data_IF_460329774341
#
_entry.id   IF_460329774341
#
_cell.length_a   1.000
_cell.length_b   1.000
_cell.length_c   1.000
_cell.angle_alpha   90.00
_cell.angle_beta   90.00
_cell.angle_gamma   90.00
#
_symmetry.space_group_name_H-M   'P 1'
#
loop_
_entity.id
_entity.type
_entity.pdbx_description
1 polymer ?
#
# COMPACT_ATOMS: atom_id res chain seq x y z
N UNK A 1 4.47 10.81 38.31
CA UNK A 1 5.19 10.30 37.50
C UNK A 1 4.00 8.98 36.51
N UNK A 2 3.54 9.39 35.64
CA UNK A 2 2.41 8.72 34.56
C UNK A 2 3.18 7.29 34.66
N UNK A 3 2.60 6.32 35.22
CA UNK A 3 3.08 4.81 34.57
C UNK A 3 2.78 4.32 33.51
N UNK A 4 3.82 4.30 32.70
CA UNK A 4 4.15 3.94 31.68
C UNK A 4 3.41 2.45 30.93
N UNK A 5 2.08 2.79 30.99
CA UNK A 5 0.88 1.66 30.48
C UNK A 5 1.90 1.08 29.21
N UNK A 6 2.21 0.07 29.43
CA UNK A 6 2.67 -1.08 28.32
C UNK A 6 1.13 -1.92 28.34
N UNK A 7 1.30 -2.25 26.70
CA UNK A 7 0.22 -3.15 26.04
C UNK A 7 1.26 -4.32 25.70
N UNK A 8 0.82 -5.47 25.46
CA UNK A 8 2.00 -6.90 25.19
C UNK A 8 1.38 -6.80 23.37
N UNK A 9 2.34 -6.91 22.68
CA UNK A 9 1.79 -7.08 21.20
C UNK A 9 2.27 -7.87 19.82
N UNK A 10 1.49 -9.09 19.83
CA UNK A 10 2.44 -9.87 19.17
C UNK A 10 2.84 -9.45 17.25
N UNK A 11 3.92 -9.46 17.04
CA UNK A 11 4.63 -9.30 15.65
C UNK A 11 5.37 -10.41 14.99
N UNK A 12 5.25 -10.43 13.95
CA UNK A 12 5.82 -11.86 12.93
C UNK A 12 7.39 -12.23 13.75
N UNK A 13 8.03 -11.31 14.35
CA UNK A 13 9.05 -12.03 14.87
C UNK A 13 8.75 -12.37 16.43
N UNK A 14 7.49 -12.06 17.35
CA UNK A 14 7.53 -12.48 18.22
C UNK A 14 6.41 -11.66 19.12
N UNK A 15 6.87 -11.81 20.56
CA UNK A 15 6.25 -10.51 21.07
C UNK A 15 6.95 -9.34 21.59
N UNK A 16 6.16 -8.09 21.74
CA UNK A 16 7.36 -7.00 22.01
C UNK A 16 6.20 -6.61 22.69
N UNK A 17 6.85 -5.69 24.14
CA UNK A 17 6.00 -4.66 25.04
C UNK A 17 6.42 -3.54 24.55
N UNK A 18 4.75 -3.26 23.86
CA UNK A 18 5.22 -1.37 23.56
C UNK A 18 4.51 -0.21 24.47
N UNK A 19 4.90 1.05 24.42
CA UNK A 19 3.92 2.30 25.26
C UNK A 19 2.79 2.30 24.64
N UNK A 20 1.44 1.99 25.34
CA UNK A 20 -0.17 2.07 24.90
C UNK A 20 0.00 3.24 24.24
N UNK A 21 0.27 4.57 24.26
CA UNK A 21 0.17 5.40 23.32
C UNK A 21 1.44 6.46 23.41
N UNK A 22 2.46 5.48 22.15
CA UNK A 22 3.18 5.96 21.78
C UNK A 22 3.58 7.57 20.54
N UNK A 23 4.28 8.36 21.87
CA UNK A 23 4.44 9.81 20.84
C UNK A 23 5.57 9.93 19.94
N UNK A 24 6.51 9.01 20.19
CA UNK A 24 7.65 9.68 19.55
C UNK A 24 8.23 8.74 18.71
N UNK A 25 7.02 7.95 17.59
CA UNK A 25 7.20 7.04 16.79
C UNK A 25 8.22 7.37 15.68
N UNK A 26 9.24 6.39 15.06
CA UNK A 26 9.99 6.28 14.08
C UNK A 26 9.35 5.47 13.31
N UNK A 27 9.57 5.94 12.32
CA UNK A 27 9.07 5.07 11.07
C UNK A 27 9.75 4.60 9.63
N UNK A 28 10.43 2.78 9.78
CA UNK A 28 11.23 2.46 8.79
C UNK A 28 10.58 1.82 7.50
N UNK A 29 9.11 1.25 8.24
CA UNK A 29 8.57 0.70 6.89
C UNK A 29 7.47 1.85 6.54
N UNK A 30 7.83 2.29 5.45
CA UNK A 30 7.35 3.95 4.85
C UNK A 30 6.15 3.57 4.05
N UNK A 31 5.91 2.26 4.09
CA UNK A 31 4.57 1.99 2.90
C UNK A 31 3.08 1.95 3.96
N UNK A 32 3.41 2.16 4.88
CA UNK A 32 2.25 2.45 5.99
C UNK A 32 2.58 3.59 6.67
N UNK A 33 2.85 4.32 6.75
CA UNK A 33 2.71 5.63 6.84
C UNK A 33 1.18 6.05 6.53
N UNK A 34 0.65 6.23 5.94
CA UNK A 34 -0.93 6.32 5.83
C UNK A 34 -1.82 5.87 6.56
N UNK A 35 -1.34 4.74 7.23
CA UNK A 35 -2.49 3.86 8.59
C UNK A 35 -2.22 4.97 9.75
N UNK A 36 -0.76 5.19 9.73
CA UNK A 36 -0.15 6.39 11.28
C UNK A 36 -1.10 7.61 10.62
N UNK A 37 -1.12 8.37 9.79
CA UNK A 37 -1.80 9.38 9.40
C UNK A 37 -3.46 9.55 9.80
N UNK A 38 -3.82 8.31 9.05
CA UNK A 38 -5.51 8.27 9.05
C UNK A 38 -5.73 7.92 10.82
N UNK A 39 -4.95 7.15 11.65
CA UNK A 39 -5.14 6.97 13.00
C UNK A 39 -4.99 8.81 13.72
N UNK A 40 -4.47 9.49 13.19
CA UNK A 40 -3.90 10.92 13.64
C UNK A 40 -2.79 10.72 14.52
N UNK A 41 -2.05 9.79 13.96
CA UNK A 41 -0.54 9.52 14.70
C UNK A 41 0.29 10.27 13.74
N UNK A 42 1.26 11.15 13.71
CA UNK A 42 2.64 11.74 12.95
C UNK A 42 3.55 11.34 13.35
N UNK A 43 4.58 10.38 12.88
CA UNK A 43 5.81 9.93 13.74
C UNK A 43 6.65 10.73 13.28
N UNK A 44 7.87 11.64 14.21
CA UNK A 44 8.64 12.03 14.19
C UNK A 44 9.99 12.65 13.19
N UNK A 45 9.81 11.04 12.68
CA UNK A 45 10.88 11.31 11.94
C UNK A 45 10.34 9.48 10.80
N UNK A 46 10.37 9.31 9.57
CA UNK A 46 10.28 8.68 8.45
C UNK A 46 11.00 8.68 7.19
N UNK A 47 11.10 7.32 6.92
CA UNK A 47 11.82 7.40 5.34
C UNK A 47 11.82 8.13 3.84
N UNK A 48 12.82 8.45 3.15
CA UNK A 48 12.92 9.25 2.11
C UNK A 48 11.32 9.03 1.28
N UNK A 49 11.05 7.68 1.00
CA UNK A 49 10.23 7.74 -0.18
C UNK A 49 8.22 8.55 0.43
N UNK A 50 7.55 8.65 1.25
CA UNK A 50 6.54 9.27 1.80
C UNK A 50 6.87 11.04 1.63
N UNK A 51 8.26 11.32 1.85
CA UNK A 51 7.85 12.43 1.09
C UNK A 51 7.75 13.21 -0.18
N UNK A 52 8.24 12.04 -1.33
CA UNK A 52 7.78 12.10 -2.63
C UNK A 52 6.03 11.77 -2.87
N UNK A 53 5.31 10.79 -2.34
CA UNK A 53 4.15 10.83 -2.31
C UNK A 53 3.00 12.23 -2.58
N UNK A 54 2.54 12.22 -3.42
CA UNK A 54 1.38 13.42 -3.58
C UNK A 54 0.71 13.60 -2.78
N UNK A 55 0.09 12.02 -2.35
CA UNK A 55 -1.32 11.98 -1.27
C UNK A 55 -0.98 12.51 0.04
N UNK A 56 0.61 12.92 0.28
CA UNK A 56 1.06 13.35 1.98
C UNK A 56 1.03 14.81 1.80
N UNK A 57 1.11 15.20 0.89
CA UNK A 57 1.49 17.13 0.75
C UNK A 57 0.52 17.62 1.80
N UNK A 58 1.45 18.32 2.68
CA UNK A 58 1.05 18.67 3.89
C UNK A 58 0.76 17.71 5.08
N UNK A 59 0.94 16.67 5.09
CA UNK A 59 0.71 15.62 6.06
C UNK A 59 2.17 15.45 6.45
N UNK A 60 3.35 15.95 6.15
CA UNK A 60 4.62 15.27 6.57
C UNK A 60 5.06 16.39 7.38
N UNK A 61 4.38 17.50 7.57
CA UNK A 61 4.93 18.63 8.24
C UNK A 61 5.48 18.29 9.82
N UNK A 62 6.36 18.90 10.09
CA UNK A 62 7.25 18.14 11.07
C UNK A 62 7.78 16.65 11.70
N UNK A 63 7.70 16.07 10.32
CA UNK A 63 7.98 14.70 10.21
C UNK A 63 9.79 14.63 9.66
N UNK A 64 10.41 14.29 10.50
CA UNK A 64 11.97 14.31 9.89
C UNK A 64 12.30 13.42 8.84
N UNK A 65 12.84 13.88 7.54
CA UNK A 65 13.58 12.61 6.56
C UNK A 65 14.97 12.47 7.48
N UNK A 66 14.72 11.14 7.13
CA UNK A 66 15.95 10.45 7.81
C UNK A 66 17.01 9.38 6.67
N UNK A 67 16.49 9.88 5.51
CA UNK A 67 16.90 9.53 4.18
C UNK A 67 16.20 7.62 3.76
N UNK A 68 16.83 7.38 2.90
CA UNK A 68 16.07 5.95 2.81
C UNK A 68 16.79 4.75 3.29
N UNK A 69 17.86 4.60 3.62
CA UNK A 69 18.23 3.80 4.63
C UNK A 69 19.06 4.53 5.16
N UNK A 70 18.35 5.09 6.91
CA UNK A 70 19.59 5.14 7.96
C UNK A 70 20.28 4.48 8.24
N UNK A 71 20.98 5.10 9.39
CA UNK A 71 21.83 4.56 10.05
C UNK A 71 21.67 4.15 11.46
N UNK A 72 22.10 3.61 12.36
CA UNK A 72 21.58 2.66 13.79
C UNK A 72 21.47 4.03 14.42
N UNK A 73 22.72 4.75 14.39
CA UNK A 73 23.11 6.07 15.09
C UNK A 73 22.03 7.29 15.03
N UNK A 74 21.72 7.20 13.74
CA UNK A 74 20.55 8.71 13.01
C UNK A 74 19.38 7.97 14.11
N UNK A 75 18.76 7.17 13.72
CA UNK A 75 17.78 6.22 14.62
C UNK A 75 17.45 6.90 16.00
N UNK A 76 18.75 6.34 16.75
CA UNK A 76 18.84 6.57 18.37
C UNK A 76 18.65 7.87 18.73
N UNK A 77 19.71 8.63 17.83
CA UNK A 77 19.78 10.48 18.35
C UNK A 77 18.17 11.01 17.90
N UNK A 78 17.05 10.34 17.49
CA UNK A 78 15.66 10.68 17.82
C UNK A 78 15.23 10.30 18.77
N UNK A 79 15.31 9.29 19.88
CA UNK A 79 15.25 9.31 21.34
C UNK A 79 13.65 8.94 21.05
N UNK A 80 13.51 7.74 19.76
CA UNK A 80 11.95 6.90 19.55
C UNK A 80 11.46 6.51 21.15
N UNK A 81 10.18 6.63 21.45
CA UNK A 81 9.36 5.22 22.37
C UNK A 81 8.65 4.26 21.48
N UNK A 82 9.05 4.32 20.05
CA UNK A 82 8.38 2.94 19.10
C UNK A 82 9.56 3.26 18.01
N UNK A 83 9.42 2.33 17.44
CA UNK A 83 10.10 1.65 15.81
C UNK A 83 9.54 0.69 15.05
N UNK A 84 8.85 1.66 14.09
CA UNK A 84 8.15 0.20 12.90
C UNK A 84 9.18 0.33 12.14
N UNK A 85 9.24 -1.48 11.79
CA UNK A 85 10.88 -1.45 10.86
C UNK A 85 9.91 -2.96 10.31
N UNK A 86 10.65 -2.97 8.83
CA UNK A 86 10.71 -3.86 8.18
C UNK A 86 11.42 -5.40 9.09
N UNK A 87 10.64 -6.44 9.55
CA UNK A 87 10.84 -7.71 9.74
C UNK A 87 12.29 -7.87 8.93
N UNK A 88 12.73 -8.03 7.90
CA UNK A 88 13.51 -8.26 6.96
C UNK A 88 15.14 -7.40 7.42
N UNK A 89 14.20 -6.44 7.62
CA UNK A 89 15.78 -5.39 8.21
C UNK A 89 16.65 -6.10 8.76
N UNK A 90 18.03 -5.97 8.11
CA UNK A 90 19.54 -6.41 9.05
C UNK A 90 19.69 -5.76 10.11
N UNK A 91 19.46 -4.63 10.00
CA UNK A 91 19.40 -3.68 11.23
C UNK A 91 18.30 -3.96 12.35
N UNK A 92 17.67 -4.82 12.28
CA UNK A 92 16.30 -4.95 12.93
C UNK A 92 16.72 -4.95 14.29
N UNK A 93 17.53 -6.07 14.83
CA UNK A 93 18.32 -6.31 16.51
C UNK A 93 18.73 -5.08 16.76
N UNK A 94 19.27 -4.47 16.30
CA UNK A 94 19.82 -2.75 16.42
C UNK A 94 19.30 -1.98 16.99
N UNK A 95 18.04 -1.95 16.63
CA UNK A 95 16.54 -0.83 16.32
C UNK A 95 16.43 -1.34 17.54
N UNK A 96 16.09 -2.73 17.93
CA UNK A 96 15.40 -3.16 19.50
C UNK A 96 16.24 -2.56 20.69
N UNK A 97 17.35 -2.38 20.68
CA UNK A 97 18.02 -2.02 21.58
C UNK A 97 18.37 -0.45 21.73
N UNK A 98 18.08 0.58 20.94
CA UNK A 98 17.26 1.74 20.60
C UNK A 98 16.10 1.89 21.82
N UNK A 99 14.84 1.15 21.16
CA UNK A 99 13.37 1.37 21.57
C UNK A 99 12.93 0.23 21.41
N UNK A 100 11.38 -0.42 22.08
CA UNK A 100 10.29 -1.31 21.43
C UNK A 100 10.28 -0.70 19.98
N UNK A 101 10.24 -2.32 19.17
CA UNK A 101 10.61 -2.23 17.67
C UNK A 101 9.62 -3.45 17.21
N UNK A 102 8.87 -2.84 16.30
CA UNK A 102 7.79 -3.67 15.99
C UNK A 102 7.93 -3.92 14.01
N UNK A 103 8.30 -5.45 14.40
CA UNK A 103 8.30 -6.33 13.01
C UNK A 103 7.42 -6.24 12.14
N UNK A 104 7.27 -5.41 10.67
CA UNK A 104 6.07 -5.55 10.13
C UNK A 104 7.23 -6.53 8.74
N UNK A 105 5.75 -7.08 8.68
CA UNK A 105 6.09 -7.52 7.01
C UNK A 105 5.20 -7.50 6.08
N UNK A 106 5.71 -6.71 4.83
CA UNK A 106 4.65 -6.35 3.43
C UNK A 106 3.44 -7.75 3.16
N UNK A 107 2.49 -6.92 3.34
CA UNK A 107 1.04 -7.49 2.80
C UNK A 107 0.84 -9.15 3.29
N UNK A 108 1.04 -8.63 4.71
CA UNK A 108 0.67 -9.69 5.72
C UNK A 108 -0.89 -9.54 5.95
N UNK A 109 -1.52 -8.71 6.24
CA UNK A 109 -3.20 -8.51 6.19
C UNK A 109 -3.45 -7.41 5.16
N UNK A 110 -5.01 -7.97 5.32
CA UNK A 110 -5.46 -7.04 4.28
C UNK A 110 -5.46 -5.42 4.58
N UNK A 111 -5.84 -4.39 4.32
CA UNK A 111 -5.50 -3.09 4.56
C UNK A 111 -6.03 -3.02 5.45
N UNK A 112 -7.48 -3.57 5.73
CA UNK A 112 -8.18 -3.27 7.19
C UNK A 112 -7.61 -3.64 8.44
N UNK A 113 -7.47 -4.65 7.97
CA UNK A 113 -6.61 -5.07 8.99
C UNK A 113 -5.42 -4.91 9.44
N UNK A 114 -4.59 -4.27 8.41
CA UNK A 114 -3.21 -3.77 8.93
C UNK A 114 -3.90 -2.11 9.42
N UNK A 115 -4.94 -1.45 9.25
CA UNK A 115 -5.17 -0.23 9.74
C UNK A 115 -5.39 -0.60 11.43
N UNK A 116 -6.49 -1.86 11.56
CA UNK A 116 -6.45 -2.87 13.26
C UNK A 116 -5.33 -2.68 13.72
N UNK A 117 -4.38 -3.26 13.19
CA UNK A 117 -3.15 -3.86 13.52
C UNK A 117 -2.24 -2.76 14.18
N UNK A 118 -1.76 -1.49 13.34
CA UNK A 118 -1.77 -0.19 13.47
C UNK A 118 -2.54 0.71 15.10
N UNK A 119 -3.86 0.32 14.58
CA UNK A 119 -4.39 1.02 15.73
C UNK A 119 -4.23 0.41 16.86
N UNK A 120 -3.58 -1.36 16.82
CA UNK A 120 -3.68 -1.72 18.56
C UNK A 120 -2.15 -1.50 19.00
N UNK A 121 -1.35 -1.29 18.16
CA UNK A 121 -0.22 -0.92 18.46
C UNK A 121 -0.23 0.76 18.76
N UNK A 122 -0.37 1.11 18.67
CA UNK A 122 -0.57 3.14 18.48
C UNK A 122 -1.54 3.57 19.56
N UNK A 123 -2.45 2.58 20.10
CA UNK A 123 -3.33 2.79 21.40
C UNK A 123 -4.69 3.64 20.62
N UNK A 124 -5.01 3.85 19.67
CA UNK A 124 -5.74 4.39 18.49
C UNK A 124 -7.05 3.05 18.01
N UNK A 125 -7.00 2.14 18.18
CA UNK A 125 -8.16 1.14 17.84
C UNK A 125 -9.47 1.81 17.79
N UNK A 126 -10.08 2.41 18.18
CA UNK A 126 -11.27 3.12 18.01
C UNK A 126 -11.23 4.03 16.70
N UNK A 127 -10.15 4.56 16.51
CA UNK A 127 -10.33 5.32 15.45
C UNK A 127 -9.94 4.59 13.95
N UNK A 128 -9.64 3.15 14.00
CA UNK A 128 -10.01 2.25 12.82
C UNK A 128 -10.63 1.62 12.82
N UNK A 129 -11.81 1.28 13.53
CA UNK A 129 -12.97 0.70 13.71
C UNK A 129 -13.98 1.71 13.52
N UNK A 130 -13.59 3.58 13.61
CA UNK A 130 -14.55 4.30 13.18
C UNK A 130 -14.18 4.58 11.67
N UNK A 131 -13.25 4.69 11.16
CA UNK A 131 -12.60 4.44 9.61
C UNK A 131 -12.83 3.56 9.15
N UNK A 132 -12.74 2.13 9.33
CA UNK A 132 -13.26 1.32 8.74
C UNK A 132 -14.71 1.19 8.45
N UNK A 133 -15.85 1.40 9.66
CA UNK A 133 -17.80 1.63 9.09
C UNK A 133 -17.41 2.32 8.13
N UNK A 134 -17.04 4.05 8.32
CA UNK A 134 -16.99 4.74 7.28
C UNK A 134 -16.74 4.45 5.89
N UNK A 135 -15.72 3.77 6.07
CA UNK A 135 -15.26 3.15 4.76
C UNK A 135 -16.16 2.06 3.81
N UNK A 136 -16.55 1.51 4.90
CA UNK A 136 -17.26 0.28 4.71
C UNK A 136 -18.86 0.66 3.77
N UNK A 137 -19.35 2.16 4.57
CA UNK A 137 -20.38 2.97 4.46
C UNK A 137 -20.34 2.80 2.98
N UNK A 138 -19.59 4.17 2.52
CA UNK A 138 -18.86 4.21 1.14
C UNK A 138 -18.80 3.17 -0.01
N UNK A 139 -18.20 2.41 0.73
CA UNK A 139 -18.31 0.93 -0.69
C UNK A 139 -19.40 0.39 -0.89
N UNK A 140 -20.57 0.44 0.08
CA UNK A 140 -22.15 0.27 -0.15
C UNK A 140 -22.70 1.11 -0.65
N UNK A 141 -22.41 2.39 -0.66
CA UNK A 141 -22.63 3.48 -2.01
C UNK A 141 -22.71 3.41 -2.69
N UNK A 142 -21.15 3.39 -3.17
CA UNK A 142 -20.66 3.53 -4.87
C UNK A 142 -20.91 2.32 -5.30
N UNK A 143 -20.56 0.71 -4.61
CA UNK A 143 -20.94 -0.72 -5.45
C UNK A 143 -21.78 -0.82 -6.28
N UNK A 144 -22.89 -0.39 -6.27
CA UNK A 144 -23.85 -0.75 -6.77
C UNK A 144 -23.69 0.33 -7.99
N UNK A 145 -23.44 1.51 -8.12
CA UNK A 145 -23.51 2.48 -8.63
C UNK A 145 -22.53 1.90 -10.48
N UNK A 146 -21.02 1.57 -9.53
CA UNK A 146 -20.27 1.05 -10.00
C UNK A 146 -20.36 -1.04 -10.98
N UNK A 147 -20.96 -1.42 -10.24
CA UNK A 147 -21.37 -2.66 -10.70
C UNK A 147 -22.38 -2.34 -11.91
N UNK A 148 -23.10 -1.18 -12.02
CA UNK A 148 -24.35 -0.57 -12.89
C UNK A 148 -23.19 -0.27 -14.14
N UNK A 149 -22.59 0.28 -14.32
CA UNK A 149 -21.40 0.77 -15.00
C UNK A 149 -20.58 -0.07 -15.70
N UNK A 150 -19.89 -0.97 -14.92
CA UNK A 150 -19.14 -1.90 -15.70
C UNK A 150 -19.59 -3.04 -16.00
N UNK A 151 -21.00 -3.41 -15.38
CA UNK A 151 -21.40 -4.61 -15.98
C UNK A 151 -20.89 -6.05 -16.12
N UNK A 152 -21.26 -6.44 -17.10
CA UNK A 152 -20.24 -7.97 -17.08
C UNK A 152 -18.79 -7.99 -17.58
N UNK A 153 -18.39 -6.38 -17.88
CA UNK A 153 -17.04 -6.41 -18.15
C UNK A 153 -15.48 -6.51 -17.82
N UNK A 154 -14.73 -6.77 -17.39
CA UNK A 154 -13.64 -6.83 -16.79
C UNK A 154 -13.01 -6.14 -16.71
N UNK A 155 -11.99 -5.79 -15.49
CA UNK A 155 -11.16 -4.89 -15.11
C UNK A 155 -9.36 -5.59 -15.23
N UNK A 156 -8.14 -5.30 -14.99
CA UNK A 156 -6.85 -5.23 -15.29
C UNK A 156 -6.30 -4.29 -14.30
N UNK A 157 -5.36 -4.67 -13.67
CA UNK A 157 -4.30 -3.40 -13.11
C UNK A 157 -2.97 -3.79 -13.75
N UNK A 158 -2.56 -2.88 -14.42
CA UNK A 158 -0.90 -2.81 -15.67
C UNK A 158 -0.39 -1.89 -15.30
N UNK A 159 0.63 -2.32 -15.06
CA UNK A 159 2.27 -1.34 -14.42
C UNK A 159 3.19 -2.06 -15.38
N UNK A 160 3.63 -1.39 -16.24
CA UNK A 160 4.97 -1.62 -17.32
C UNK A 160 6.02 -1.09 -16.16
N UNK A 161 6.96 -1.87 -16.44
CA UNK A 161 8.33 -1.38 -16.09
C UNK A 161 9.56 -2.01 -17.20
N UNK A 162 11.10 -1.71 -17.30
CA UNK A 162 12.15 -2.22 -18.36
C UNK A 162 12.21 -3.44 -18.76
N UNK A 163 11.69 -4.54 -18.17
CA UNK A 163 11.42 -6.00 -18.54
C UNK A 163 10.39 -6.17 -18.54
N UNK A 164 9.30 -6.34 -18.94
CA UNK A 164 8.13 -6.67 -18.94
C UNK A 164 7.11 -5.86 -18.31
N UNK A 165 5.82 -6.76 -18.01
CA UNK A 165 4.28 -5.83 -17.38
C UNK A 165 3.81 -6.68 -16.23
N UNK A 166 3.95 -5.81 -15.13
CA UNK A 166 3.50 -6.47 -13.94
C UNK A 166 2.08 -6.27 -14.08
N UNK A 167 0.97 -7.43 -13.96
CA UNK A 167 -0.39 -7.32 -13.51
C UNK A 167 -0.92 -7.59 -12.37
N UNK A 168 -1.41 -6.74 -11.69
CA UNK A 168 -1.89 -7.29 -10.21
C UNK A 168 -3.24 -7.64 -10.23
N UNK A 169 -3.34 -8.71 -9.02
CA UNK A 169 -4.29 -9.08 -8.63
C UNK A 169 -5.01 -8.23 -7.55
N UNK A 170 -5.63 -8.88 -6.44
CA UNK A 170 -6.14 -8.56 -5.16
C UNK A 170 -5.44 -7.80 -3.92
N UNK A 171 -4.06 -8.64 -4.05
CA UNK A 171 -3.14 -8.05 -2.70
C UNK A 171 -1.98 -7.22 -3.74
N UNK A 172 -1.32 -6.83 -2.78
CA UNK A 172 -0.15 -5.98 -3.36
C UNK A 172 -0.18 -4.67 -3.59
N UNK A 173 -1.21 -3.96 -2.91
CA UNK A 173 -1.68 -2.78 -3.36
C UNK A 173 -2.45 -2.32 -3.97
N UNK A 174 -1.83 -0.87 -5.02
CA UNK A 174 -2.54 -0.60 -6.29
C UNK A 174 -4.25 -0.48 -6.92
N UNK A 175 -4.64 -0.61 -5.48
CA UNK A 175 -6.08 -0.80 -5.69
C UNK A 175 -6.91 -2.05 -5.97
N UNK A 176 -5.96 -3.00 -6.00
CA UNK A 176 -6.51 -4.53 -6.00
C UNK A 176 -7.58 -5.21 -5.36
N UNK A 177 -7.23 -4.86 -3.80
CA UNK A 177 -8.15 -5.32 -2.78
C UNK A 177 -9.54 -4.56 -3.48
N UNK A 178 -9.45 -3.31 -3.81
CA UNK A 178 -10.92 -2.41 -3.46
C UNK A 178 -11.48 -3.02 -4.63
N UNK A 179 -10.30 -3.13 -5.83
CA UNK A 179 -11.36 -3.65 -7.18
C UNK A 179 -11.89 -4.87 -7.16
N UNK A 180 -11.18 -5.46 -6.63
CA UNK A 180 -11.54 -7.13 -6.44
C UNK A 180 -12.44 -7.45 -5.91
N UNK A 181 -11.59 -7.45 -4.60
CA UNK A 181 -12.39 -7.79 -3.25
C UNK A 181 -13.78 -6.84 -2.63
N UNK A 182 -13.22 -5.69 -2.94
CA UNK A 182 -14.49 -4.72 -1.94
C UNK A 182 -15.86 -4.30 -3.45
N UNK A 183 -15.39 -4.35 -4.26
CA UNK A 183 -16.13 -3.87 -5.24
C UNK A 183 -16.95 -5.06 -6.01
N UNK A 184 -15.96 -6.12 -6.15
CA UNK A 184 -16.24 -7.02 -6.85
C UNK A 184 -16.35 -7.14 -8.27
N UNK A 185 -15.70 -6.64 -8.82
CA UNK A 185 -15.48 -6.27 -10.47
C UNK A 185 -14.47 -7.84 -10.50
N UNK A 186 -15.07 -7.90 -11.70
CA UNK A 186 -14.41 -9.46 -12.48
C UNK A 186 -12.75 -8.98 -12.73
N UNK A 187 -12.22 -9.91 -12.94
CA UNK A 187 -10.73 -9.90 -13.53
C UNK A 187 -10.61 -10.47 -14.94
N UNK A 188 -10.01 -10.40 -15.71
CA UNK A 188 -9.81 -11.13 -17.05
C UNK A 188 -9.19 -13.02 -16.60
N UNK A 189 -9.89 -13.52 -16.95
CA UNK A 189 -9.42 -15.39 -16.77
C UNK A 189 -7.91 -15.61 -16.34
N UNK A 190 -7.13 -14.68 -17.14
CA UNK A 190 -5.77 -15.16 -16.87
C UNK A 190 -5.56 -14.18 -15.81
N UNK A 191 -5.43 -12.91 -15.20
CA UNK A 191 -5.37 -12.44 -14.08
C UNK A 191 -6.30 -13.44 -12.67
N UNK A 192 -7.76 -13.83 -12.88
CA UNK A 192 -8.13 -14.45 -11.86
C UNK A 192 -7.09 -15.53 -11.63
N UNK A 193 -6.67 -16.48 -12.51
CA UNK A 193 -5.57 -17.33 -12.30
C UNK A 193 -4.63 -17.91 -11.90
N UNK A 194 -3.89 -16.34 -12.48
CA UNK A 194 -2.27 -16.09 -12.35
C UNK A 194 -2.25 -15.60 -11.05
N UNK A 195 -2.86 -14.36 -11.01
CA UNK A 195 -2.38 -12.84 -9.91
C UNK A 195 -3.35 -13.06 -8.59
N UNK A 196 -4.65 -13.71 -8.80
CA UNK A 196 -5.40 -13.86 -7.39
C UNK A 196 -5.67 -15.12 -6.71
N UNK A 197 -6.20 -16.22 -7.80
CA UNK A 197 -6.36 -17.39 -7.20
C UNK A 197 -4.74 -18.16 -6.82
N UNK A 198 -3.69 -18.00 -7.53
CA UNK A 198 -2.76 -18.08 -6.93
C UNK A 198 -1.96 -18.06 -5.67
N UNK A 199 -2.67 -17.21 -5.22
CA UNK A 199 -2.07 -16.43 -3.73
C UNK A 199 -1.07 -15.13 -4.03
N UNK A 200 -0.41 -15.23 -4.96
CA UNK A 200 1.31 -14.71 -5.45
C UNK A 200 0.51 -13.04 -5.62
N UNK A 201 -0.28 -12.54 -5.95
CA UNK A 201 -1.01 -11.40 -5.59
C UNK A 201 -0.66 -10.51 -6.76
N UNK A 202 -0.06 -11.16 -7.52
CA UNK A 202 0.53 -10.47 -9.22
C UNK A 202 1.16 -11.49 -10.04
N UNK A 203 1.42 -11.44 -11.32
CA UNK A 203 2.06 -12.02 -12.55
C UNK A 203 2.84 -11.04 -13.45
N UNK A 204 3.85 -11.19 -14.00
CA UNK A 204 5.12 -10.36 -14.63
C UNK A 204 4.74 -11.53 -15.76
N UNK A 205 4.64 -10.61 -17.29
CA UNK A 205 3.90 -10.85 -18.34
C UNK A 205 4.84 -10.29 -19.15
N UNK A 206 5.56 -10.88 -20.98
CA UNK A 206 5.93 -10.02 -21.41
C UNK A 206 4.83 -9.21 -22.15
N UNK A 207 4.83 -8.62 -23.33
CA UNK A 207 4.43 -7.41 -23.81
C UNK A 207 3.13 -8.43 -24.61
N UNK A 208 3.69 -9.68 -25.56
CA UNK A 208 2.93 -10.37 -26.30
C UNK A 208 1.35 -10.82 -25.55
N UNK A 209 1.83 -11.90 -24.48
CA UNK A 209 1.07 -12.11 -23.52
C UNK A 209 -0.31 -10.95 -23.11
N UNK A 210 0.24 -9.68 -23.38
CA UNK A 210 -1.05 -8.79 -22.66
C UNK A 210 -2.31 -8.62 -23.05
N UNK A 211 -2.25 -9.42 -24.08
CA UNK A 211 -4.06 -9.02 -24.77
C UNK A 211 -4.73 -10.03 -23.65
N UNK A 212 -4.19 -11.36 -23.42
CA UNK A 212 -4.88 -12.28 -22.83
C UNK A 212 -5.19 -11.31 -21.10
N UNK A 213 -4.74 -10.49 -20.98
CA UNK A 213 -4.83 -9.98 -19.45
C UNK A 213 -5.37 -8.93 -19.22
N UNK A 214 -5.02 -8.28 -20.17
CA UNK A 214 -5.87 -6.94 -20.12
C UNK A 214 -7.39 -7.33 -20.28
N UNK A 215 -7.72 -6.42 -19.03
CA UNK A 215 -9.71 -5.90 -19.57
C UNK A 215 -10.17 -5.14 -19.97
N UNK A 216 -11.67 -4.98 -20.02
CA UNK A 216 -12.60 -4.15 -20.94
C UNK A 216 -11.73 -2.50 -20.36
N UNK A 217 -11.67 -2.68 -19.15
CA UNK A 217 -11.07 -1.60 -18.46
C UNK A 217 -9.39 -1.93 -17.83
N UNK A 218 -8.64 -1.12 -17.87
CA UNK A 218 -7.38 -0.83 -17.26
C UNK A 218 -6.81 -0.23 -16.48
N UNK A 219 -6.83 -0.20 -15.13
CA UNK A 219 -5.74 0.76 -14.39
C UNK A 219 -4.70 0.62 -14.57
N UNK A 220 -3.66 1.75 -15.11
CA UNK A 220 -2.60 1.74 -15.10
C UNK A 220 -1.51 2.67 -14.94
N UNK A 221 -0.20 2.59 -14.10
CA UNK A 221 0.84 3.05 -13.87
C UNK A 221 2.29 2.80 -14.15
N UNK A 222 3.19 3.56 -15.08
CA UNK A 222 4.71 2.69 -15.25
C UNK A 222 5.09 2.31 -13.69
N UNK A 223 5.69 1.04 -13.72
CA UNK A 223 6.61 0.67 -12.16
C UNK A 223 7.40 1.96 -11.80
N UNK A 224 7.54 2.38 -10.65
CA UNK A 224 7.84 3.25 -9.77
C UNK A 224 9.83 3.19 -9.97
N UNK A 225 10.52 3.32 -10.50
CA UNK A 225 11.83 3.28 -10.63
C UNK A 225 11.80 2.32 -12.30
N UNK A 226 10.94 2.32 -13.02
CA UNK A 226 11.30 2.23 -14.73
C UNK A 226 11.75 3.34 -15.05
N UNK A 227 12.95 3.36 -15.80
CA UNK A 227 13.83 3.95 -16.83
C UNK A 227 12.80 4.72 -18.01
N UNK A 228 11.99 3.78 -18.52
CA UNK A 228 11.17 3.72 -19.98
C UNK A 228 9.70 4.79 -19.24
N UNK A 229 9.23 4.78 -18.49
CA UNK A 229 7.77 5.28 -18.35
C UNK A 229 6.91 4.54 -19.00
N UNK A 230 7.02 2.85 -18.99
CA UNK A 230 6.23 2.36 -19.72
C UNK A 230 6.33 2.38 -20.83
N UNK A 231 7.00 3.53 -21.75
CA UNK A 231 6.91 3.61 -22.94
C UNK A 231 6.73 2.48 -24.03
N UNK A 232 7.84 1.32 -23.81
CA UNK A 232 7.46 0.27 -24.56
C UNK A 232 6.16 -0.49 -25.21
N UNK A 233 5.61 -0.38 -23.74
CA UNK A 233 4.57 -0.96 -23.93
C UNK A 233 3.08 0.01 -24.24
N UNK A 234 3.29 1.53 -23.56
CA UNK A 234 2.01 2.02 -24.14
C UNK A 234 2.29 2.57 -25.54
N UNK A 235 3.05 2.94 -26.17
CA UNK A 235 3.49 3.20 -28.14
C UNK A 235 3.56 2.03 -28.91
N UNK A 236 3.28 1.03 -28.14
CA UNK A 236 3.14 -0.43 -29.07
C UNK A 236 2.07 -0.49 -29.48
N UNK A 237 1.90 -1.36 -31.00
CA UNK A 237 0.77 -1.46 -31.50
C UNK A 237 0.00 -2.38 -30.84
N UNK A 238 0.55 -3.23 -29.95
CA UNK A 238 -0.25 -4.15 -29.16
C UNK A 238 -0.96 -3.20 -27.77
N UNK A 239 -0.97 -1.90 -27.45
CA UNK A 239 -1.38 -1.55 -26.66
C UNK A 239 -2.39 -0.63 -27.34
N UNK A 240 -2.31 0.01 -28.45
CA UNK A 240 -3.39 0.90 -29.40
C UNK A 240 -4.17 -0.38 -29.79
N UNK A 241 -3.80 -1.86 -29.62
CA UNK A 241 -5.23 -2.82 -30.28
C UNK A 241 -5.97 -3.47 -29.44
N UNK A 242 -5.72 -2.63 -28.00
CA UNK A 242 -6.36 -3.58 -26.62
C UNK A 242 -8.10 -2.66 -26.92
N UNK A 243 -8.70 -3.54 -26.73
CA UNK A 243 -10.53 -3.02 -26.54
C UNK A 243 -10.37 -2.03 -25.66
N UNK A 244 -10.02 -1.68 -24.61
CA UNK A 244 -9.99 -0.78 -23.52
C UNK A 244 -9.40 0.18 -24.05
N UNK A 245 -8.08 0.50 -24.88
CA UNK A 245 -7.38 1.49 -25.55
C UNK A 245 -8.38 2.29 -26.77
N UNK A 246 -9.43 1.14 -27.00
CA UNK A 246 -10.38 1.61 -28.35
C UNK A 246 -11.40 2.56 -27.81
N UNK A 247 -11.74 1.92 -26.48
CA UNK A 247 -12.87 2.17 -26.22
C UNK A 247 -12.62 3.24 -24.76
N UNK A 248 -11.47 4.52 -24.83
CA UNK A 248 -10.92 4.89 -24.01
C UNK A 248 -11.58 4.56 -22.39
N UNK A 249 -10.99 3.56 -22.10
CA UNK A 249 -11.45 2.72 -20.75
C UNK A 249 -9.91 2.95 -20.05
N UNK A 250 -9.15 3.49 -20.40
CA UNK A 250 -7.78 3.49 -19.72
C UNK A 250 -7.90 4.02 -18.61
N UNK A 251 -7.26 4.24 -17.83
CA UNK A 251 -7.32 5.00 -16.33
C UNK A 251 -5.96 5.45 -15.62
N UNK A 252 -5.28 6.12 -16.51
CA UNK A 252 -3.67 6.56 -15.58
C UNK A 252 -4.07 6.97 -14.12
N UNK A 253 -3.18 6.32 -13.34
CA UNK A 253 -2.64 6.40 -11.80
C UNK A 253 -1.47 7.09 -11.42
N UNK A 254 -1.57 7.45 -10.19
CA UNK A 254 -0.33 8.31 -9.69
C UNK A 254 0.65 7.17 -10.04
N UNK A 255 1.76 7.28 -9.87
CA UNK A 255 2.99 5.91 -9.74
C UNK A 255 3.45 5.96 -8.42
N UNK A 256 3.51 6.72 -8.13
CA UNK A 256 3.96 6.99 -6.55
C UNK A 256 2.71 6.90 -5.55
N UNK A 257 1.84 7.44 -5.30
CA UNK A 257 0.48 8.04 -4.48
C UNK A 257 -0.16 6.05 -4.79
N UNK A 258 -0.24 5.72 -6.12
CA UNK A 258 -0.94 4.39 -5.93
C UNK A 258 -0.06 2.98 -5.55
N UNK A 259 1.30 3.18 -5.30
CA UNK A 259 1.95 2.20 -4.59
C UNK A 259 1.52 1.96 -3.34
N UNK A 260 0.86 2.53 -2.71
CA UNK A 260 0.33 2.78 -0.96
C UNK A 260 -0.53 2.61 -1.40
N UNK A 261 -1.56 1.93 -0.39
CA UNK A 261 -2.89 1.54 0.09
C UNK A 261 -3.11 2.84 0.72
N UNK A 262 -3.58 4.24 -0.08
CA UNK A 262 -3.98 5.14 0.91
C UNK A 262 -5.06 5.25 0.56
N UNK A 263 -6.30 5.86 1.61
CA UNK A 263 -7.34 5.91 1.22
C UNK A 263 -7.97 6.86 0.62
N UNK A 264 -6.85 7.63 -0.01
CA UNK A 264 -7.28 8.91 -0.87
C UNK A 264 -7.60 8.70 -2.15
N UNK A 265 -6.59 7.43 -2.94
CA UNK A 265 -6.48 7.10 -3.89
C UNK A 265 -8.43 6.40 -4.95
N UNK A 266 -8.98 6.33 -3.70
CA UNK A 266 -10.50 5.82 -3.94
C UNK A 266 -11.63 7.28 -4.09
N UNK A 267 -11.20 8.38 -3.49
CA UNK A 267 -12.50 9.58 -3.49
C UNK A 267 -12.32 10.22 -4.69
#
# INVERSE_FOLDING_TARGET
MAKNDTITYQDVKGEVKLPQNPQRIVLLAESYYGDLVTLGKTPIAATAPIFKNPFYKGKTDGVKNIGKSPSVEKVASLKPDMIIAWGEDEKFDQYKKIAPTVAIQYNQYSFKDQLKEFGKMTGTSKKATDWITKWDAKIAEVKPKVTKAVGNKTVSIVSPFDKGIYIFGNTFARGGEIIYDELQLKAPKAVQKEAIDSGVGYANISLEKLPGFAGDYIFTSPWSGSKSNGDQVYKSSIWASLPAVQNKRVFETDTVGYFFNDERILI
#
